data_IF_718984692269
#
_entry.id   IF_718984692269
#
_cell.length_a   1.000
_cell.length_b   1.000
_cell.length_c   1.000
_cell.angle_alpha   90.00
_cell.angle_beta   90.00
_cell.angle_gamma   90.00
#
_symmetry.space_group_name_H-M   'P 1'
#
loop_
_entity.id
_entity.type
_entity.pdbx_description
1 polymer ?
#
# COMPACT_ATOMS: atom_id res chain seq x y z
N UNK A 1 4.94 -9.17 5.55
CA UNK A 1 3.43 -8.53 5.99
C UNK A 1 2.86 -8.73 6.76
N UNK A 2 2.93 -8.28 7.41
CA UNK A 2 2.34 -7.83 9.57
C UNK A 2 1.05 -8.04 9.09
N UNK A 3 0.30 -9.08 10.04
CA UNK A 3 -0.80 -9.22 10.58
C UNK A 3 -1.49 -8.81 11.65
N UNK A 4 -0.37 -7.45 11.70
CA UNK A 4 -1.06 -6.22 12.79
C UNK A 4 -1.68 -5.13 11.38
N UNK A 5 -1.62 -5.36 10.69
CA UNK A 5 -2.54 -4.19 9.22
C UNK A 5 -4.19 -4.85 9.20
N UNK A 6 -4.09 -6.01 9.02
CA UNK A 6 -5.20 -7.08 8.56
C UNK A 6 -6.21 -6.67 9.73
N UNK A 7 -5.46 -6.97 10.96
CA UNK A 7 -6.16 -7.09 12.39
C UNK A 7 -6.90 -5.53 12.67
N UNK A 8 -6.55 -4.12 12.26
CA UNK A 8 -6.98 -3.43 12.34
C UNK A 8 -8.25 -2.65 11.69
N UNK A 9 -8.26 -3.37 10.34
CA UNK A 9 -9.28 -3.40 9.38
C UNK A 9 -10.61 -3.57 9.40
N UNK A 10 -10.39 -4.92 10.18
CA UNK A 10 -11.99 -5.71 10.64
C UNK A 10 -12.68 -5.24 11.97
N UNK A 11 -12.01 -4.64 12.43
CA UNK A 11 -12.94 -4.09 14.21
C UNK A 11 -13.72 -3.33 13.78
N UNK A 12 -15.04 -3.84 12.90
CA UNK A 12 -16.59 -2.98 13.51
C UNK A 12 -17.59 -2.83 12.59
N UNK A 13 -17.14 -3.06 11.53
CA UNK A 13 -18.24 -3.20 10.30
C UNK A 13 -18.71 -4.50 9.66
N UNK A 14 -19.79 -4.80 10.08
CA UNK A 14 -20.74 -6.11 9.29
C UNK A 14 -21.30 -5.59 8.30
N UNK A 15 -20.54 -5.95 6.99
CA UNK A 15 -21.05 -6.06 5.66
C UNK A 15 -21.87 -6.46 5.08
N UNK A 16 -21.86 -7.95 5.23
CA UNK A 16 -22.52 -9.05 5.25
C UNK A 16 -23.57 -9.99 6.59
N UNK A 17 -24.54 -9.84 6.47
CA UNK A 17 -25.31 -11.16 7.78
C UNK A 17 -26.45 -11.93 7.18
N UNK A 18 -27.09 -12.71 8.07
CA UNK A 18 -27.86 -13.92 7.26
C UNK A 18 -29.30 -13.21 7.18
N UNK A 19 -29.37 -11.49 7.69
CA UNK A 19 -30.73 -11.72 6.24
C UNK A 19 -30.16 -10.87 4.86
N UNK A 20 -29.52 -10.66 4.80
CA UNK A 20 -28.97 -9.62 3.64
C UNK A 20 -27.92 -10.18 2.92
N UNK A 21 -27.71 -11.48 2.97
CA UNK A 21 -26.70 -12.31 1.84
C UNK A 21 -26.76 -12.47 0.82
N UNK A 22 -27.86 -12.51 0.25
CA UNK A 22 -28.24 -12.57 -1.02
C UNK A 22 -28.20 -11.79 -2.00
N UNK A 23 -28.55 -10.39 -0.96
CA UNK A 23 -28.40 -9.24 -1.42
C UNK A 23 -27.32 -8.57 -1.73
N UNK A 24 -26.19 -8.97 -0.85
CA UNK A 24 -24.56 -8.85 -1.04
C UNK A 24 -23.74 -9.60 -1.92
N UNK A 25 -24.28 -10.52 -2.38
CA UNK A 25 -23.42 -11.58 -3.17
C UNK A 25 -24.18 -11.19 -4.79
N UNK A 26 -25.13 -10.41 -4.88
CA UNK A 26 -25.68 -10.19 -6.14
C UNK A 26 -25.08 -8.71 -6.15
N UNK A 27 -24.97 -7.62 -5.15
CA UNK A 27 -24.07 -6.58 -4.72
C UNK A 27 -22.97 -7.15 -5.47
N UNK A 28 -21.58 -7.51 -4.83
CA UNK A 28 -20.61 -8.09 -5.04
C UNK A 28 -20.27 -8.06 -6.80
N UNK A 29 -21.41 -9.36 -6.88
CA UNK A 29 -21.32 -9.73 -8.77
C UNK A 29 -21.37 -8.70 -9.29
N UNK A 30 -22.31 -7.61 -9.30
CA UNK A 30 -22.54 -6.76 -9.85
C UNK A 30 -20.83 -5.98 -9.79
N UNK A 31 -20.30 -5.26 -8.89
CA UNK A 31 -19.50 -4.71 -8.40
C UNK A 31 -18.34 -5.22 -9.02
N UNK A 32 -17.93 -6.18 -9.14
CA UNK A 32 -17.33 -7.21 -9.94
C UNK A 32 -17.09 -6.95 -11.37
N UNK A 33 -18.39 -7.15 -11.96
CA UNK A 33 -18.14 -6.96 -13.24
C UNK A 33 -17.69 -5.01 -13.60
N UNK A 34 -18.22 -4.56 -12.81
CA UNK A 34 -18.07 -3.54 -13.26
C UNK A 34 -16.77 -2.86 -13.16
N UNK A 35 -15.77 -3.43 -12.07
CA UNK A 35 -14.04 -3.46 -12.39
C UNK A 35 -13.62 -4.59 -13.22
N UNK A 36 -14.46 -4.84 -14.14
CA UNK A 36 -13.78 -5.54 -15.52
C UNK A 36 -13.05 -6.96 -14.80
N UNK A 37 -14.20 -7.92 -13.86
CA UNK A 37 -14.07 -9.35 -14.19
C UNK A 37 -14.92 -9.95 -14.53
N UNK A 38 -14.54 -11.24 -15.32
CA UNK A 38 -15.65 -11.26 -16.76
C UNK A 38 -16.40 -12.78 -16.12
N UNK A 39 -15.85 -13.38 -14.58
CA UNK A 39 -16.94 -13.90 -14.05
C UNK A 39 -17.67 -13.37 -12.97
N UNK A 40 -19.38 -13.73 -12.93
CA UNK A 40 -19.77 -13.88 -11.66
C UNK A 40 -19.57 -15.32 -10.61
N UNK A 41 -18.96 -14.76 -9.58
CA UNK A 41 -18.55 -15.60 -8.90
C UNK A 41 -20.09 -16.34 -7.79
N UNK A 42 -20.38 -17.63 -7.92
CA UNK A 42 -21.30 -18.76 -7.24
C UNK A 42 -21.06 -18.86 -5.51
N UNK A 43 -21.51 -17.56 -4.53
CA UNK A 43 -21.06 -17.87 -3.46
C UNK A 43 -21.51 -18.10 -2.64
N UNK A 44 -22.59 -18.88 -3.17
CA UNK A 44 -23.27 -19.96 -2.31
C UNK A 44 -23.32 -21.63 -2.77
N UNK A 45 -22.53 -21.85 -4.00
CA UNK A 45 -21.73 -23.51 -4.23
C UNK A 45 -21.42 -23.73 -3.36
N UNK A 46 -21.55 -24.69 -3.02
CA UNK A 46 -20.91 -25.66 -2.37
C UNK A 46 -19.99 -26.86 -2.76
N UNK A 47 -19.81 -26.69 -4.38
CA UNK A 47 -18.67 -27.14 -5.27
C UNK A 47 -17.75 -26.73 -5.72
N UNK A 48 -16.58 -28.16 -5.24
CA UNK A 48 -14.84 -27.81 -4.59
C UNK A 48 -14.31 -26.37 -5.94
N UNK A 49 -15.18 -26.42 -7.28
CA UNK A 49 -14.60 -25.93 -8.38
C UNK A 49 -15.29 -24.35 -8.73
N UNK A 50 -16.18 -24.05 -8.11
CA UNK A 50 -16.46 -22.59 -6.95
C UNK A 50 -16.11 -21.63 -6.25
N UNK A 51 -15.53 -23.00 -5.35
CA UNK A 51 -14.86 -22.66 -4.07
C UNK A 51 -13.40 -22.52 -4.66
N UNK A 52 -13.05 -23.06 -5.44
CA UNK A 52 -11.54 -22.65 -5.91
C UNK A 52 -11.75 -21.23 -6.99
N UNK A 53 -12.72 -21.26 -7.87
CA UNK A 53 -12.97 -20.19 -8.24
C UNK A 53 -13.02 -19.07 -7.54
N UNK A 54 -13.76 -18.63 -6.55
CA UNK A 54 -13.86 -17.56 -5.41
C UNK A 54 -12.23 -17.74 -4.78
N UNK A 55 -11.44 -18.47 -4.27
CA UNK A 55 -10.45 -18.28 -3.84
C UNK A 55 -9.22 -17.98 -4.76
N UNK A 56 -9.48 -18.48 -6.28
CA UNK A 56 -8.43 -17.27 -6.92
C UNK A 56 -8.71 -16.07 -7.75
N UNK A 57 -10.20 -15.58 -7.30
CA UNK A 57 -10.37 -14.71 -7.71
C UNK A 57 -10.09 -13.32 -6.44
N UNK A 58 -10.03 -13.54 -5.14
CA UNK A 58 -10.01 -13.35 -4.17
C UNK A 58 -8.28 -13.40 -3.60
N UNK A 59 -7.37 -14.15 -4.28
CA UNK A 59 -5.94 -14.14 -4.50
C UNK A 59 -5.95 -13.23 -5.34
N UNK A 60 -6.40 -12.71 -6.84
CA UNK A 60 -6.32 -11.90 -7.66
C UNK A 60 -6.71 -10.39 -6.96
N UNK A 61 -7.51 -10.14 -5.96
CA UNK A 61 -7.93 -9.25 -5.42
C UNK A 61 -6.86 -8.79 -4.75
N UNK A 62 -6.42 -9.39 -3.61
CA UNK A 62 -5.28 -9.22 -2.91
C UNK A 62 -4.40 -9.02 -3.17
N UNK A 63 -3.58 -9.79 -4.99
CA UNK A 63 -2.61 -9.12 -5.42
C UNK A 63 -2.70 -7.96 -6.11
N UNK A 64 -3.47 -7.80 -6.67
CA UNK A 64 -3.98 -6.18 -7.44
C UNK A 64 -3.65 -5.01 -6.34
N UNK A 65 -4.04 -5.12 -4.81
CA UNK A 65 -4.08 -4.45 -3.53
C UNK A 65 -2.98 -4.12 -3.50
N UNK A 66 -2.06 -5.41 -3.45
CA UNK A 66 -0.28 -5.21 -2.94
C UNK A 66 0.22 -4.54 -3.99
N UNK A 67 0.04 -4.63 -5.61
CA UNK A 67 0.98 -3.93 -6.59
C UNK A 67 0.29 -2.56 -6.46
N UNK A 68 -0.97 -1.86 -5.92
CA UNK A 68 -1.14 -0.33 -5.60
C UNK A 68 -0.51 0.44 -4.77
N UNK A 69 -0.24 -0.53 -3.84
CA UNK A 69 0.57 0.07 -2.46
C UNK A 69 2.05 0.00 -2.69
N UNK A 70 2.85 -1.18 -3.47
CA UNK A 70 3.69 -0.93 -4.11
C UNK A 70 4.40 0.04 -5.24
N UNK A 71 3.53 0.31 -5.68
CA UNK A 71 3.35 1.69 -6.22
C UNK A 71 3.05 3.00 -6.22
N UNK A 72 1.83 3.24 -4.93
CA UNK A 72 2.05 3.86 -4.25
C UNK A 72 3.47 4.39 -3.35
N UNK A 73 3.89 3.48 -2.76
CA UNK A 73 5.29 3.96 -1.63
C UNK A 73 6.39 4.11 -3.19
N UNK A 74 6.39 3.53 -4.22
CA UNK A 74 7.27 3.97 -5.13
C UNK A 74 7.34 5.07 -5.40
N UNK A 75 6.45 5.69 -6.16
CA UNK A 75 5.67 7.13 -6.47
C UNK A 75 6.23 8.01 -5.25
N UNK A 76 5.80 7.87 -3.56
CA UNK A 76 6.14 8.64 -2.84
C UNK A 76 7.62 8.58 -2.44
N UNK A 77 8.17 7.48 -2.45
CA UNK A 77 9.91 7.52 -2.16
C UNK A 77 10.50 8.40 -3.41
N UNK A 78 10.16 8.34 -4.61
CA UNK A 78 10.37 9.03 -5.20
C UNK A 78 10.37 10.43 -5.55
N UNK A 79 8.95 11.34 -4.87
CA UNK A 79 8.97 12.50 -4.00
C UNK A 79 9.84 13.29 -2.57
N UNK A 80 9.62 11.77 -2.32
CA UNK A 80 11.05 12.33 -1.30
C UNK A 80 12.57 12.14 -1.46
N UNK A 81 12.81 11.48 -2.35
CA UNK A 81 14.68 11.47 -3.16
C UNK A 81 15.21 12.88 -2.92
N UNK A 82 14.38 13.78 -4.09
CA UNK A 82 15.16 14.68 -4.21
C UNK A 82 15.14 15.61 -3.01
N UNK A 83 13.93 15.69 -2.27
CA UNK A 83 14.23 17.05 -1.01
C UNK A 83 15.18 16.09 0.06
N UNK A 84 15.63 14.86 0.43
CA UNK A 84 16.23 14.17 0.96
C UNK A 84 18.16 14.56 0.64
N UNK A 85 17.94 14.25 -0.80
CA UNK A 85 19.22 14.70 -1.48
C UNK A 85 19.59 16.12 -1.61
N UNK A 86 19.07 16.93 -1.67
CA UNK A 86 18.55 18.61 -1.05
C UNK A 86 19.24 18.96 0.46
N UNK A 87 18.88 18.24 1.19
CA UNK A 87 19.03 18.75 2.55
C UNK A 87 20.32 17.42 2.59
N UNK A 88 20.73 16.94 2.20
CA UNK A 88 22.08 16.25 2.41
C UNK A 88 22.90 17.48 1.91
N UNK A 89 22.95 17.66 0.16
CA UNK A 89 23.96 18.51 0.05
C UNK A 89 24.04 19.85 0.55
N UNK A 90 22.72 20.66 1.69
CA UNK A 90 23.11 21.55 2.18
C UNK A 90 23.84 21.40 4.06
N UNK A 91 23.73 20.57 4.10
CA UNK A 91 24.48 19.71 5.40
C UNK A 91 25.90 19.55 4.97
N UNK A 92 25.90 18.87 3.71
CA UNK A 92 27.94 19.17 3.54
C UNK A 92 28.29 19.99 2.92
N UNK A 93 27.85 21.04 2.89
CA UNK A 93 27.96 22.77 2.35
C UNK A 93 28.58 23.64 3.53
N UNK A 94 27.40 22.63 4.54
CA UNK A 94 27.36 23.84 6.10
C UNK A 94 28.65 22.90 6.73
N UNK A 95 28.69 21.94 6.78
CA UNK A 95 30.02 20.75 7.18
C UNK A 95 31.58 21.50 6.56
N UNK A 96 31.66 22.05 5.74
CA UNK A 96 32.63 22.08 4.92
C UNK A 96 33.00 23.92 5.09
N UNK A 97 31.99 24.22 5.03
CA UNK A 97 32.21 25.82 5.41
C UNK A 97 32.67 25.94 7.07
N UNK A 98 32.01 25.00 8.20
CA UNK A 98 32.30 24.99 9.46
C UNK A 98 34.27 24.57 9.53
N UNK A 99 34.25 23.63 8.66
CA UNK A 99 35.63 23.39 8.64
C UNK A 99 37.07 23.99 8.15
N UNK A 100 36.45 24.89 7.20
CA UNK A 100 37.11 26.20 6.57
C UNK A 100 37.35 27.20 7.82
N UNK A 101 36.10 27.56 8.19
CA UNK A 101 36.36 29.01 9.66
C UNK A 101 37.27 28.09 10.25
N UNK A 102 37.19 26.92 11.29
CA UNK A 102 37.72 26.41 12.17
C UNK A 102 38.78 26.77 11.87
N UNK A 103 39.61 25.96 10.71
CA UNK A 103 41.23 25.94 10.28
C UNK A 103 41.48 27.71 9.78
N UNK A 104 41.03 28.62 9.57
CA UNK A 104 41.48 30.50 9.65
C UNK A 104 41.21 30.24 10.74
N UNK A 105 40.84 30.14 11.89
CA UNK A 105 40.75 30.70 13.45
C UNK A 105 41.83 30.02 13.97
N UNK A 106 42.30 28.76 13.91
CA UNK A 106 43.36 28.15 14.54
C UNK A 106 45.00 28.75 13.44
N UNK A 107 44.91 29.06 12.43
CA UNK A 107 45.99 29.78 11.67
C UNK A 107 46.30 31.44 12.31
N UNK A 108 44.93 31.96 12.72
CA UNK A 108 45.44 33.23 12.91
C UNK A 108 45.70 33.48 14.47
N UNK A 109 45.97 32.13 15.63
CA UNK A 109 46.38 31.81 16.09
C UNK A 109 47.98 31.87 17.10
N UNK A 110 48.54 31.33 15.43
CA UNK A 110 49.74 30.84 15.50
C UNK A 110 50.34 32.05 15.44
#
# INVERSE_FOLDING_TARGET
MDLIWFRSFCSGYTFADAGNLEHCAKYLNQTLMTFGFPASLDLFAADPESIARTCNFIHSLLQQKQRDIEFRESANDQRQSPSKDRELATLTRKDAKATTVFKAQIENLQ
#
